data_IF_274214971964
#
_entry.id   IF_274214971964
#
_cell.length_a   1.000
_cell.length_b   1.000
_cell.length_c   1.000
_cell.angle_alpha   90.00
_cell.angle_beta   90.00
_cell.angle_gamma   90.00
#
_symmetry.space_group_name_H-M   'P 1'
#
loop_
_entity.id
_entity.type
_entity.pdbx_description
1 polymer ?
#
# COMPACT_ATOMS: atom_id res chain seq x y z
N UNK A 1 -27.14 -25.31 15.15
CA UNK A 1 -26.04 -25.70 13.62
C UNK A 1 -24.64 -26.25 14.78
N UNK A 2 -24.56 -26.71 13.97
CA UNK A 2 -22.49 -26.95 14.62
C UNK A 2 -21.70 -26.24 13.68
N UNK A 3 -20.42 -25.72 14.28
CA UNK A 3 -19.54 -25.02 13.32
C UNK A 3 -18.69 -25.98 12.32
N UNK A 4 -18.56 -25.71 11.24
CA UNK A 4 -18.05 -26.63 10.17
C UNK A 4 -16.50 -25.73 9.81
N UNK A 5 -14.91 -26.75 9.99
CA UNK A 5 -14.39 -25.94 9.78
C UNK A 5 -13.86 -25.80 8.30
N UNK A 6 -13.17 -25.04 7.80
CA UNK A 6 -12.72 -24.18 6.41
C UNK A 6 -11.46 -23.60 6.37
N UNK A 7 -10.37 -24.39 5.06
CA UNK A 7 -9.40 -23.49 4.83
C UNK A 7 -9.17 -22.77 3.87
N UNK A 8 -8.84 -21.50 4.29
CA UNK A 8 -8.78 -20.61 2.90
C UNK A 8 -7.81 -20.99 1.59
N UNK A 9 -8.14 -20.86 0.40
CA UNK A 9 -7.53 -21.26 -0.87
C UNK A 9 -6.04 -20.36 -1.12
N UNK A 10 -5.01 -20.46 -1.48
CA UNK A 10 -4.48 -20.18 -1.44
C UNK A 10 -4.27 -18.78 -2.66
N UNK A 11 -3.60 -17.72 -2.63
CA UNK A 11 -3.39 -16.63 -3.46
C UNK A 11 -2.31 -16.19 -3.89
N UNK A 12 -2.08 -15.84 -5.06
CA UNK A 12 -0.84 -14.69 -5.48
C UNK A 12 -1.26 -13.66 -5.26
N UNK A 13 -0.62 -12.29 -4.82
CA UNK A 13 -0.13 -10.94 -4.70
C UNK A 13 0.65 -10.32 -5.23
N UNK A 14 0.79 -9.48 -5.78
CA UNK A 14 1.40 -8.34 -5.69
C UNK A 14 2.25 -7.27 -4.94
N UNK A 15 3.40 -6.54 -4.51
CA UNK A 15 3.16 -6.03 -3.58
C UNK A 15 4.14 -4.74 -3.63
N UNK A 16 4.44 -3.68 -2.81
CA UNK A 16 5.56 -3.25 -2.96
C UNK A 16 6.03 -2.09 -1.29
N UNK A 17 7.19 -1.96 -0.86
CA UNK A 17 7.26 -1.51 0.54
C UNK A 17 7.32 -0.43 0.09
N UNK A 18 6.37 0.79 0.70
CA UNK A 18 6.77 2.08 0.82
C UNK A 18 7.60 2.72 2.05
N UNK A 19 8.80 3.01 1.18
CA UNK A 19 9.54 3.46 2.21
C UNK A 19 9.81 5.26 2.80
N UNK A 20 8.71 5.37 2.51
CA UNK A 20 8.95 7.05 2.48
C UNK A 20 9.43 8.12 2.02
N UNK A 21 10.33 7.32 0.79
CA UNK A 21 10.97 8.20 0.00
C UNK A 21 10.25 9.09 -1.23
N UNK A 22 10.83 10.21 -1.73
CA UNK A 22 9.89 10.29 -3.02
C UNK A 22 9.74 9.20 -4.18
N UNK A 23 10.92 8.76 -4.26
CA UNK A 23 11.09 7.99 -5.38
C UNK A 23 10.24 6.67 -5.09
N UNK A 24 10.19 6.13 -4.05
CA UNK A 24 9.66 5.26 -3.77
C UNK A 24 7.89 4.98 -4.23
N UNK A 25 7.15 6.38 -3.56
CA UNK A 25 6.30 6.93 -3.48
C UNK A 25 5.85 6.83 -5.05
N UNK A 26 6.95 7.86 -6.00
CA UNK A 26 6.71 7.90 -7.49
C UNK A 26 6.67 6.42 -7.96
N UNK A 27 7.07 5.59 -7.84
CA UNK A 27 7.06 3.90 -8.48
C UNK A 27 5.92 3.52 -8.23
N UNK A 28 5.56 3.63 -7.09
CA UNK A 28 3.77 3.12 -6.34
C UNK A 28 3.35 3.75 -7.11
N UNK A 29 3.00 5.39 -7.33
CA UNK A 29 1.69 5.70 -7.86
C UNK A 29 1.74 5.33 -9.41
N UNK A 30 3.37 5.38 -10.32
CA UNK A 30 3.18 4.75 -11.43
C UNK A 30 2.38 3.29 -11.98
N UNK A 31 2.91 2.61 -10.85
CA UNK A 31 2.59 0.78 -10.64
C UNK A 31 0.56 1.05 -10.43
N UNK A 32 0.23 1.71 -9.81
CA UNK A 32 -0.77 1.70 -9.69
C UNK A 32 -1.77 2.38 -10.82
N UNK A 33 -1.27 3.99 -11.29
CA UNK A 33 -1.91 4.22 -12.81
C UNK A 33 -1.44 3.59 -14.13
N UNK A 34 -0.55 2.55 -14.25
CA UNK A 34 -0.23 1.58 -14.94
C UNK A 34 -1.10 0.39 -15.30
N UNK A 35 -1.93 -0.23 -13.73
CA UNK A 35 -2.74 -1.13 -13.48
C UNK A 35 -3.99 -0.49 -14.27
N UNK A 36 -4.75 -1.42 -15.09
CA UNK A 36 -5.97 -1.22 -15.41
C UNK A 36 -7.07 -1.34 -14.87
N UNK A 37 -7.13 -0.81 -13.24
CA UNK A 37 -8.02 -1.29 -12.11
C UNK A 37 -8.98 -0.41 -12.47
N UNK A 38 -10.30 -1.03 -12.98
CA UNK A 38 -11.55 -0.50 -12.55
C UNK A 38 -12.57 -0.49 -11.18
N UNK A 39 -11.46 1.02 -10.38
CA UNK A 39 -11.32 0.97 -9.23
C UNK A 39 -10.72 1.92 -8.93
N UNK A 40 -10.53 1.77 -7.97
CA UNK A 40 -9.89 3.34 -6.81
C UNK A 40 -9.40 4.39 -7.60
N UNK A 41 -9.57 5.49 -7.00
CA UNK A 41 -8.72 6.94 -7.37
C UNK A 41 -7.43 7.25 -6.33
N UNK A 42 -6.49 6.94 -6.66
CA UNK A 42 -5.10 7.39 -5.68
C UNK A 42 -5.50 8.91 -5.82
N UNK A 43 -5.46 9.44 -4.33
CA UNK A 43 -5.91 10.58 -3.77
C UNK A 43 -4.29 10.58 -3.35
N UNK A 44 -3.44 11.29 -3.97
CA UNK A 44 -1.92 11.69 -3.16
C UNK A 44 -2.02 12.75 -2.08
N UNK A 45 -2.17 12.96 -0.78
CA UNK A 45 -2.39 13.91 -0.43
C UNK A 45 -1.05 14.26 0.09
N UNK A 46 -0.64 15.36 -0.10
CA UNK A 46 0.27 16.20 0.64
C UNK A 46 -0.50 16.85 1.84
N UNK A 47 -0.52 15.88 3.25
CA UNK A 47 -0.40 17.01 4.27
C UNK A 47 0.61 17.82 4.66
N UNK A 48 -0.35 19.46 4.62
CA UNK A 48 0.46 20.67 4.55
C UNK A 48 1.11 21.03 5.83
N UNK A 49 1.78 19.91 6.02
CA UNK A 49 3.03 20.38 7.17
C UNK A 49 4.15 21.36 6.44
N UNK A 50 3.61 22.53 5.99
CA UNK A 50 4.08 23.46 5.45
C UNK A 50 4.07 24.44 7.38
N UNK A 51 5.38 24.30 7.63
CA UNK A 51 7.01 25.22 7.14
C UNK A 51 8.27 24.56 7.76
N UNK A 52 8.31 23.37 7.90
CA UNK A 52 9.55 23.02 9.10
C UNK A 52 10.36 21.55 8.35
N UNK A 53 9.94 21.42 7.11
CA UNK A 53 11.03 20.88 6.32
C UNK A 53 12.38 21.25 5.46
N UNK A 54 12.06 22.75 5.53
CA UNK A 54 13.82 23.19 4.83
C UNK A 54 14.45 22.77 5.75
N UNK A 55 15.58 22.13 5.59
CA UNK A 55 17.53 22.01 6.07
C UNK A 55 17.05 20.32 6.54
N UNK A 56 16.84 19.37 6.62
CA UNK A 56 17.16 17.96 6.54
C UNK A 56 17.83 17.14 5.08
N UNK A 57 18.87 17.47 5.02
CA UNK A 57 19.44 16.35 3.92
C UNK A 57 19.21 15.21 4.33
N UNK A 58 18.55 14.41 3.62
CA UNK A 58 17.97 13.40 3.66
C UNK A 58 16.52 13.34 4.47
N UNK A 59 15.75 14.72 4.20
CA UNK A 59 14.61 15.30 4.75
C UNK A 59 13.33 13.64 4.32
N UNK A 60 13.01 13.39 5.50
CA UNK A 60 11.46 12.65 5.46
C UNK A 60 10.42 13.73 5.45
N UNK A 61 9.89 13.67 4.57
CA UNK A 61 8.80 14.24 4.30
C UNK A 61 7.72 13.44 5.26
N UNK A 62 6.59 13.76 5.40
CA UNK A 62 5.39 13.40 6.41
C UNK A 62 4.49 12.86 5.32
N UNK A 63 4.70 12.02 3.91
CA UNK A 63 4.13 11.80 2.86
C UNK A 63 3.37 10.11 3.06
N UNK A 64 2.21 10.17 3.05
CA UNK A 64 0.83 9.43 3.23
C UNK A 64 -0.04 9.21 2.02
N UNK A 65 0.05 7.91 1.62
CA UNK A 65 -0.98 7.63 0.26
C UNK A 65 -2.44 7.05 1.07
N UNK A 66 -3.15 7.79 0.51
CA UNK A 66 -4.82 7.77 0.50
C UNK A 66 -5.27 6.93 -0.75
N UNK A 67 -5.55 5.67 -0.34
CA UNK A 67 -6.20 4.56 -1.19
C UNK A 67 -7.60 4.55 -1.57
N UNK A 68 -8.35 4.59 -1.95
CA UNK A 68 -9.93 4.28 -1.67
C UNK A 68 -10.04 3.22 -2.15
N UNK A 69 -10.76 2.26 -1.33
CA UNK A 69 -11.13 1.07 -1.41
C UNK A 69 -12.58 0.52 -1.00
N UNK A 70 -13.29 -0.72 -0.97
CA UNK A 70 -14.42 -0.94 -1.02
C UNK A 70 -15.32 -0.94 0.54
N UNK A 71 -13.85 -0.70 1.58
CA UNK A 71 -14.23 0.06 2.89
C UNK A 71 -14.10 1.06 3.21
N UNK A 72 -13.46 1.31 2.52
CA UNK A 72 -13.34 3.22 2.52
C UNK A 72 -12.22 3.98 1.87
N UNK A 73 -11.76 4.62 2.77
CA UNK A 73 -9.97 5.21 2.25
C UNK A 73 -9.34 4.80 3.61
N UNK A 74 -8.38 4.11 2.88
CA UNK A 74 -7.15 4.10 3.67
C UNK A 74 -6.11 4.60 3.77
N UNK A 75 -4.83 5.14 4.50
CA UNK A 75 -4.15 5.86 4.45
C UNK A 75 -2.72 4.79 4.76
N UNK A 76 -1.69 4.73 3.73
CA UNK A 76 -0.78 4.27 3.88
C UNK A 76 0.49 4.63 4.47
N UNK A 77 1.47 4.73 5.10
CA UNK A 77 2.24 4.98 6.28
C UNK A 77 3.83 4.60 5.78
N UNK A 78 5.15 5.44 5.68
CA UNK A 78 6.01 4.64 5.36
C UNK A 78 6.55 3.01 6.22
N UNK A 79 6.87 2.03 5.77
CA UNK A 79 6.94 1.13 6.39
C UNK A 79 5.79 -0.13 6.13
N UNK A 80 4.52 0.68 5.53
CA UNK A 80 3.48 -0.09 4.74
C UNK A 80 3.76 -0.58 3.53
N UNK A 81 3.46 -2.19 3.35
CA UNK A 81 3.05 -2.92 2.21
C UNK A 81 2.27 -2.23 1.31
N UNK A 82 1.98 -1.69 -0.05
CA UNK A 82 1.17 -1.80 -0.97
C UNK A 82 0.70 -2.95 -1.84
N UNK A 83 -0.33 -3.43 -1.35
CA UNK A 83 -0.90 -4.42 -2.35
C UNK A 83 -1.97 -4.31 -3.36
N UNK A 84 -1.32 -5.09 -4.48
CA UNK A 84 -2.12 -5.41 -5.42
C UNK A 84 -2.77 -6.56 -4.91
N UNK A 85 -4.08 -6.97 -4.77
CA UNK A 85 -5.01 -7.95 -4.31
C UNK A 85 -5.75 -8.52 -6.10
N UNK A 86 -6.18 -9.78 -5.81
CA UNK A 86 -6.61 -11.03 -6.94
C UNK A 86 -7.90 -10.34 -7.87
N UNK A 87 -8.54 -9.05 -7.30
CA UNK A 87 -9.40 -8.40 -8.51
C UNK A 87 -8.97 -6.99 -8.83
N UNK A 88 -7.90 -6.98 -8.78
CA UNK A 88 -7.35 -5.45 -9.16
C UNK A 88 -7.34 -4.68 -8.32
N UNK A 89 -8.03 -4.82 -6.92
CA UNK A 89 -7.75 -3.67 -5.68
C UNK A 89 -6.41 -3.35 -5.18
N UNK A 90 -5.98 -2.14 -4.82
CA UNK A 90 -4.89 -1.81 -3.93
C UNK A 90 -5.12 -1.29 -2.75
N UNK A 91 -4.42 -2.06 -2.00
CA UNK A 91 -4.58 -1.26 -0.42
C UNK A 91 -3.58 -1.76 0.33
N UNK A 92 -3.39 -0.33 1.69
CA UNK A 92 -2.23 -1.10 2.62
C UNK A 92 -2.06 -1.92 3.07
N UNK A 93 -1.16 -2.49 4.05
CA UNK A 93 -0.95 -3.32 4.67
C UNK A 93 0.54 -3.35 5.61
N UNK A 94 -0.16 -3.35 6.95
CA UNK A 94 1.11 -3.17 7.95
C UNK A 94 2.22 -5.14 7.89
N UNK A 95 3.32 -4.21 7.97
CA UNK A 95 4.41 -4.75 7.57
C UNK A 95 4.52 -6.41 8.37
N UNK A 96 4.32 -6.21 9.91
CA UNK A 96 3.97 -7.18 10.62
C UNK A 96 2.97 -8.31 10.42
N UNK A 97 1.28 -7.73 9.67
CA UNK A 97 0.47 -8.24 9.28
C UNK A 97 0.99 -9.13 7.90
N UNK A 98 2.19 -8.08 7.29
CA UNK A 98 2.09 -9.01 5.48
C UNK A 98 3.26 -9.83 5.79
N UNK A 99 4.01 -9.65 6.60
CA UNK A 99 5.00 -11.13 7.02
C UNK A 99 4.38 -12.01 7.71
N UNK A 100 3.50 -12.33 8.26
CA UNK A 100 2.94 -13.88 8.66
C UNK A 100 2.05 -14.29 7.78
N UNK A 101 1.46 -13.38 6.94
CA UNK A 101 0.30 -13.98 5.84
C UNK A 101 0.65 -13.84 4.55
N UNK A 102 2.00 -13.36 3.79
CA UNK A 102 2.57 -13.69 2.53
C UNK A 102 4.14 -14.36 2.74
N UNK A 103 4.57 -15.38 1.99
CA UNK A 103 6.06 -15.34 2.00
C UNK A 103 6.26 -15.17 0.12
N UNK A 104 7.54 -14.91 0.05
CA UNK A 104 7.59 -14.18 -1.33
C UNK A 104 8.30 -15.77 -1.84
N UNK A 105 7.24 -15.80 -3.45
CA UNK A 105 7.71 -16.85 -4.67
C UNK A 105 9.19 -16.41 -4.90
N UNK A 106 9.77 -17.74 -4.76
CA UNK A 106 11.21 -18.05 -5.24
C UNK A 106 10.96 -18.73 -6.71
N UNK A 107 11.37 -17.44 -7.91
CA UNK A 107 11.18 -18.03 -9.29
C UNK A 107 12.11 -19.31 -9.65
#
# INVERSE_FOLDING_TARGET
MKPTKYTKKPITIEAMLFDGTRECGTEIMKWISESRVAGPTLSAGFSELTEYTSWVEGGYVDWKFEIETLEGTLTAEPGDYIIKGTKDEFYPCKPDIFQQTYTEQVQ
#
